data_IF_609049643133
#
_entry.id   IF_609049643133
#
_cell.length_a   1.000
_cell.length_b   1.000
_cell.length_c   1.000
_cell.angle_alpha   90.00
_cell.angle_beta   90.00
_cell.angle_gamma   90.00
#
_symmetry.space_group_name_H-M   'P 1'
#
loop_
_entity.id
_entity.type
_entity.pdbx_description
1 polymer ?
#
# COMPACT_ATOMS: atom_id res chain seq x y z
N UNK A 1 31.92 25.02 -2.50
CA UNK A 1 32.09 24.03 -3.90
C UNK A 1 30.96 22.95 -3.66
N UNK A 2 29.71 23.06 -3.91
CA UNK A 2 28.50 21.86 -3.50
C UNK A 2 28.91 21.33 -4.91
N UNK A 3 29.59 19.93 -4.36
CA UNK A 3 29.41 18.80 -6.05
C UNK A 3 28.30 18.75 -6.45
N UNK A 4 28.21 18.77 -7.89
CA UNK A 4 27.33 18.62 -9.45
C UNK A 4 26.70 16.94 -8.80
N UNK A 5 25.86 16.68 -7.82
CA UNK A 5 25.24 15.51 -7.70
C UNK A 5 24.67 15.10 -8.75
N UNK A 6 24.84 14.21 -9.93
CA UNK A 6 24.05 13.31 -10.89
C UNK A 6 22.89 13.66 -10.31
N UNK A 7 21.60 14.07 -11.48
CA UNK A 7 20.23 14.02 -11.22
C UNK A 7 19.93 12.30 -10.61
N UNK A 8 18.48 12.11 -10.34
CA UNK A 8 18.55 11.03 -9.85
C UNK A 8 18.01 10.47 -11.35
N UNK A 9 18.37 8.80 -12.00
CA UNK A 9 19.26 8.53 -13.04
C UNK A 9 18.44 6.76 -12.58
N UNK A 10 17.81 5.81 -13.98
CA UNK A 10 17.32 4.76 -13.64
C UNK A 10 18.55 4.00 -13.48
N UNK A 11 17.86 3.17 -12.25
CA UNK A 11 19.66 1.96 -11.61
C UNK A 11 19.20 0.59 -12.37
N UNK A 12 17.76 0.46 -13.37
CA UNK A 12 17.77 -0.82 -13.75
C UNK A 12 19.13 -1.20 -14.69
N UNK A 13 19.32 -2.45 -15.08
CA UNK A 13 20.26 -3.54 -14.84
C UNK A 13 19.99 -4.12 -16.28
N UNK A 14 20.37 -3.61 -17.32
CA UNK A 14 19.86 -4.38 -18.60
C UNK A 14 20.88 -5.19 -19.43
N UNK A 15 20.04 -6.65 -18.88
CA UNK A 15 20.87 -8.25 -18.53
C UNK A 15 21.55 -8.28 -20.27
N UNK A 16 20.59 -7.98 -21.87
CA UNK A 16 21.29 -8.11 -22.70
C UNK A 16 22.16 -7.19 -23.24
N UNK A 17 22.07 -5.83 -22.68
CA UNK A 17 23.56 -4.76 -22.94
C UNK A 17 24.56 -5.07 -21.91
N UNK A 18 24.48 -5.54 -21.01
CA UNK A 18 25.61 -5.44 -19.64
C UNK A 18 25.68 -3.93 -19.30
N UNK A 19 24.35 -3.13 -19.30
CA UNK A 19 24.66 -2.36 -18.80
C UNK A 19 23.57 -1.51 -17.95
N UNK A 20 23.89 -0.01 -17.10
CA UNK A 20 22.41 0.26 -16.59
C UNK A 20 21.80 1.12 -17.66
N UNK A 21 20.18 1.12 -17.34
CA UNK A 21 19.91 2.38 -18.45
C UNK A 21 20.00 3.87 -18.39
N UNK A 22 20.33 4.28 -16.68
CA UNK A 22 20.67 6.04 -16.46
C UNK A 22 19.93 6.36 -17.28
N UNK A 23 18.50 6.38 -17.89
CA UNK A 23 17.68 7.16 -17.97
C UNK A 23 17.41 8.18 -16.48
N UNK A 24 17.00 9.72 -17.36
CA UNK A 24 16.69 10.36 -16.44
C UNK A 24 15.40 10.93 -16.47
N UNK A 25 14.69 10.62 -17.32
CA UNK A 25 13.25 10.80 -17.86
C UNK A 25 11.86 10.54 -16.71
N UNK A 26 11.21 11.13 -16.04
CA UNK A 26 9.90 10.12 -15.63
C UNK A 26 10.91 9.24 -14.00
N UNK A 27 11.48 9.62 -13.51
CA UNK A 27 12.32 9.08 -12.47
C UNK A 27 11.35 8.86 -11.57
N UNK A 28 11.11 7.54 -11.03
CA UNK A 28 10.36 6.82 -9.55
C UNK A 28 10.88 6.27 -8.88
N UNK A 29 10.78 6.35 -7.80
CA UNK A 29 11.09 5.42 -6.27
C UNK A 29 10.33 4.45 -6.24
N UNK A 30 10.96 2.87 -6.49
CA UNK A 30 10.34 1.90 -6.11
C UNK A 30 11.50 0.84 -5.28
N UNK A 31 10.63 -0.05 -4.63
CA UNK A 31 11.70 -1.09 -3.48
C UNK A 31 13.10 -1.21 -3.98
N UNK A 32 12.92 -2.27 -5.41
CA UNK A 32 14.10 -1.69 -6.39
C UNK A 32 15.34 -1.15 -6.61
N UNK A 33 14.97 0.19 -6.51
CA UNK A 33 15.70 1.30 -6.42
C UNK A 33 14.65 2.25 -7.56
N UNK A 34 15.62 3.52 -8.14
CA UNK A 34 14.64 4.59 -9.13
C UNK A 34 14.59 3.63 -10.43
N UNK A 35 13.85 3.96 -11.23
CA UNK A 35 13.02 3.52 -12.29
C UNK A 35 12.42 3.89 -13.31
N UNK A 36 12.65 4.60 -14.38
CA UNK A 36 12.17 5.18 -15.60
C UNK A 36 10.89 4.64 -15.69
N UNK A 37 9.90 4.69 -16.70
CA UNK A 37 8.42 4.55 -17.01
C UNK A 37 8.95 3.04 -18.07
N UNK A 38 10.08 3.18 -18.50
CA UNK A 38 10.32 1.76 -19.22
C UNK A 38 10.61 0.61 -18.62
N UNK A 39 10.74 0.74 -17.19
CA UNK A 39 11.45 0.05 -16.34
C UNK A 39 10.69 0.26 -15.13
N UNK A 40 9.75 0.49 -15.30
CA UNK A 40 8.67 0.08 -13.83
C UNK A 40 8.19 -1.65 -13.45
N UNK A 41 8.26 -1.60 -12.76
CA UNK A 41 8.35 -3.18 -12.49
C UNK A 41 6.72 -3.96 -13.50
N UNK A 42 5.76 -2.91 -13.23
CA UNK A 42 4.86 -3.01 -14.49
C UNK A 42 5.31 -3.16 -15.33
N UNK A 43 5.81 -2.42 -16.53
CA UNK A 43 6.49 -2.58 -17.97
C UNK A 43 7.31 -3.28 -17.85
N UNK A 44 8.10 -4.26 -17.07
CA UNK A 44 8.85 -5.10 -16.95
C UNK A 44 8.35 -6.49 -17.10
N UNK A 45 6.94 -6.80 -16.34
CA UNK A 45 5.78 -7.67 -16.35
C UNK A 45 5.15 -7.14 -17.63
N UNK A 46 5.37 -6.26 -18.44
CA UNK A 46 4.21 -6.31 -19.94
C UNK A 46 2.97 -5.54 -19.51
N UNK A 47 2.69 -5.18 -18.16
CA UNK A 47 1.85 -4.74 -17.77
C UNK A 47 1.42 -2.84 -18.20
N UNK A 48 0.15 -2.74 -18.02
CA UNK A 48 0.19 -1.20 -18.45
C UNK A 48 0.68 -0.70 -17.33
N UNK A 49 0.90 0.63 -17.03
CA UNK A 49 0.83 2.04 -16.06
C UNK A 49 -0.53 2.05 -15.19
N UNK A 50 -0.33 1.90 -14.05
CA UNK A 50 -1.47 1.86 -13.22
C UNK A 50 -2.18 3.56 -13.56
N UNK A 51 -3.37 3.33 -13.58
CA UNK A 51 -4.05 5.02 -13.99
C UNK A 51 -3.89 5.69 -12.67
N UNK A 52 -3.55 6.85 -12.18
CA UNK A 52 -3.77 7.90 -11.12
C UNK A 52 -4.64 7.27 -10.08
N UNK A 53 -4.31 7.16 -9.04
CA UNK A 53 -5.70 6.87 -8.00
C UNK A 53 -6.52 8.04 -7.65
N UNK A 54 -7.44 8.11 -7.43
CA UNK A 54 -8.69 9.04 -7.25
C UNK A 54 -8.23 10.47 -7.00
N UNK A 55 -7.12 10.90 -7.00
CA UNK A 55 -6.73 12.38 -6.47
C UNK A 55 -7.03 12.34 -5.15
N UNK A 56 -6.82 11.73 -4.35
CA UNK A 56 -7.51 11.74 -3.06
C UNK A 56 -6.03 11.83 -2.00
N UNK A 57 -6.02 13.30 -1.82
CA UNK A 57 -4.72 13.35 -0.92
C UNK A 57 -4.60 12.12 -0.19
N UNK A 58 -3.02 11.86 0.21
CA UNK A 58 -2.69 10.51 1.44
C UNK A 58 -3.60 10.74 2.40
N UNK A 59 -4.46 9.96 3.03
CA UNK A 59 -5.20 10.44 4.29
C UNK A 59 -6.83 10.38 4.12
N UNK A 60 -7.28 10.66 2.68
CA UNK A 60 -8.92 10.60 2.27
C UNK A 60 -9.43 9.87 1.37
N UNK A 61 -8.79 8.48 1.69
CA UNK A 61 -8.95 7.36 1.06
C UNK A 61 -10.39 6.91 2.10
N UNK A 62 -11.33 6.89 1.44
CA UNK A 62 -12.82 6.28 2.14
C UNK A 62 -12.06 4.96 2.90
N UNK A 63 -11.95 5.57 4.18
CA UNK A 63 -11.83 4.11 5.48
C UNK A 63 -13.51 3.71 5.47
N UNK A 64 -13.50 2.90 4.62
CA UNK A 64 -14.96 1.85 4.46
C UNK A 64 -14.68 0.73 6.43
N UNK A 65 -16.18 1.01 6.71
CA UNK A 65 -15.91 0.78 8.42
C UNK A 65 -14.83 -0.43 8.66
N UNK A 66 -15.03 -1.84 7.11
CA UNK A 66 -14.24 -2.96 7.06
C UNK A 66 -12.63 -2.24 7.00
N UNK A 67 -12.53 -1.44 6.62
CA UNK A 67 -10.72 -1.22 7.13
C UNK A 67 -10.50 -0.07 7.82
N UNK A 68 -11.21 0.43 8.88
CA UNK A 68 -11.02 0.70 10.31
C UNK A 68 -10.53 -0.90 11.20
N UNK A 69 -9.47 -0.12 11.75
CA UNK A 69 -8.62 -1.44 12.23
C UNK A 69 -9.20 -1.88 13.65
N UNK A 70 -9.77 -0.61 14.00
CA UNK A 70 -10.51 -1.15 15.44
C UNK A 70 -12.28 -1.60 15.27
N UNK A 71 -12.44 -1.70 13.99
CA UNK A 71 -13.60 -3.21 13.81
C UNK A 71 -12.76 -4.27 13.34
N UNK A 72 -11.59 -4.44 13.40
CA UNK A 72 -11.02 -5.61 13.00
C UNK A 72 -10.70 -6.19 14.36
N UNK A 73 -10.26 -5.76 14.98
CA UNK A 73 -10.01 -5.52 16.39
C UNK A 73 -11.24 -6.59 17.37
N UNK A 74 -12.49 -4.92 17.05
CA UNK A 74 -13.45 -5.97 17.77
C UNK A 74 -13.98 -7.44 17.26
N UNK A 75 -13.70 -7.81 16.13
CA UNK A 75 -13.96 -9.26 15.48
C UNK A 75 -13.09 -10.00 16.57
N UNK A 76 -12.22 -10.05 16.29
CA UNK A 76 -10.86 -10.86 16.59
C UNK A 76 -11.11 -11.06 18.04
N UNK A 77 -11.69 -9.65 19.15
CA UNK A 77 -11.79 -10.00 20.75
C UNK A 77 -13.03 -11.06 20.67
N UNK A 78 -14.04 -10.69 20.09
CA UNK A 78 -15.19 -11.32 20.62
C UNK A 78 -14.95 -12.74 19.50
N UNK A 79 -14.53 -12.99 18.93
CA UNK A 79 -14.30 -14.22 18.34
C UNK A 79 -13.09 -15.35 19.06
N UNK A 80 -12.35 -14.51 20.27
CA UNK A 80 -11.51 -15.08 21.29
C UNK A 80 -10.03 -15.25 20.65
N UNK A 81 -9.87 -14.46 19.15
CA UNK A 81 -9.00 -14.93 18.97
C UNK A 81 -7.50 -13.75 19.39
N UNK A 82 -8.14 -12.86 20.13
CA UNK A 82 -7.57 -11.46 20.45
C UNK A 82 -7.79 -11.42 22.51
N UNK A 83 -6.79 -11.47 23.37
CA UNK A 83 -6.34 -11.73 24.45
C UNK A 83 -7.28 -9.95 24.86
N UNK A 84 -8.24 -10.43 25.49
CA UNK A 84 -8.84 -9.22 26.11
C UNK A 84 -9.09 -9.08 27.76
N UNK A 85 -9.49 -7.85 28.33
CA UNK A 85 -10.39 -8.31 29.54
C UNK A 85 -11.73 -8.83 29.30
N UNK A 86 -12.50 -9.76 30.57
CA UNK A 86 -13.67 -10.15 30.31
C UNK A 86 -15.07 -9.36 30.05
N UNK A 87 -14.46 -7.59 30.10
CA UNK A 87 -15.43 -6.40 29.91
C UNK A 87 -15.49 -5.95 28.31
N UNK A 88 -14.49 -6.25 28.13
CA UNK A 88 -13.88 -5.69 26.34
C UNK A 88 -14.80 -6.65 25.89
N UNK A 89 -14.48 -8.58 25.94
CA UNK A 89 -14.85 -9.48 25.71
C UNK A 89 -16.41 -9.02 25.41
N UNK A 90 -17.07 -9.41 26.19
CA UNK A 90 -18.42 -8.71 26.68
C UNK A 90 -19.19 -7.75 25.62
N UNK A 91 -18.08 -6.12 25.59
CA UNK A 91 -18.50 -5.58 24.59
C UNK A 91 -18.78 -5.77 23.58
N UNK A 92 -17.58 -6.46 22.85
CA UNK A 92 -16.96 -6.44 21.67
C UNK A 92 -18.27 -7.85 21.32
N UNK A 93 -18.68 -8.87 21.76
CA UNK A 93 -19.82 -9.46 21.16
C UNK A 93 -20.88 -8.67 21.40
N UNK A 94 -20.97 -7.86 22.08
CA UNK A 94 -22.90 -7.35 21.61
C UNK A 94 -22.67 -6.32 20.32
N UNK A 95 -21.48 -5.61 20.23
CA UNK A 95 -20.91 -5.01 19.08
C UNK A 95 -21.33 -5.83 17.80
N UNK A 96 -21.15 -7.02 17.62
CA UNK A 96 -20.82 -7.88 16.49
C UNK A 96 -22.48 -8.61 16.09
N UNK A 97 -23.36 -9.01 17.50
CA UNK A 97 -24.14 -9.31 17.46
C UNK A 97 -25.44 -8.22 16.71
N UNK A 98 -25.12 -7.26 17.37
CA UNK A 98 -26.17 -6.04 16.38
C UNK A 98 -26.04 -5.97 15.33
N UNK A 99 -24.90 -6.38 14.83
CA UNK A 99 -24.34 -5.81 13.27
C UNK A 99 -25.06 -7.05 12.69
N UNK A 100 -25.41 -8.47 13.19
CA UNK A 100 -25.96 -8.82 12.59
C UNK A 100 -27.37 -9.01 12.45
N UNK A 101 -28.07 -8.34 13.28
CA UNK A 101 -29.38 -7.97 13.54
C UNK A 101 -29.39 -6.71 12.12
N UNK A 102 -28.61 -6.01 11.94
CA UNK A 102 -28.68 -5.13 10.97
C UNK A 102 -28.65 -4.83 9.84
N UNK A 103 -28.30 -6.36 9.11
CA UNK A 103 -28.03 -6.92 7.81
C UNK A 103 -29.52 -8.23 7.42
N UNK A 104 -30.20 -8.35 8.24
CA UNK A 104 -31.70 -8.91 7.95
C UNK A 104 -32.62 -8.02 7.63
#
# INVERSE_FOLDING_TARGET
MSEDRPGPECRHWIGSERRHCRSVDGIRPYIQGLRCPLHTPSALAGKPEPPPGPGLPPGDLPLSPLSASAVADTRAIASGKRRSTPAAYRAAQAAVDHRRDLNL
#
